data_IF_371749712280
#
_entry.id   IF_371749712280
#
_cell.length_a   1.000
_cell.length_b   1.000
_cell.length_c   1.000
_cell.angle_alpha   90.00
_cell.angle_beta   90.00
_cell.angle_gamma   90.00
#
_symmetry.space_group_name_H-M   'P 1'
#
loop_
_entity.id
_entity.type
_entity.pdbx_description
1 polymer ?
#
# COMPACT_ATOMS: atom_id res chain seq x y z
N UNK A 1 15.61 -8.19 5.96
CA UNK A 1 14.90 -6.81 5.00
C UNK A 1 14.34 -6.02 5.52
N UNK A 2 14.14 -5.06 5.31
CA UNK A 2 12.84 -3.80 6.49
C UNK A 2 11.90 -3.90 5.92
N UNK A 3 12.28 -3.68 3.99
CA UNK A 3 11.09 -3.18 3.56
C UNK A 3 9.41 -3.44 3.64
N UNK A 4 9.35 -5.31 4.27
CA UNK A 4 7.80 -5.49 4.36
C UNK A 4 7.73 -4.99 5.30
N UNK A 5 8.24 -4.63 6.50
CA UNK A 5 7.94 -3.94 7.89
C UNK A 5 7.43 -2.85 7.89
N UNK A 6 8.34 -1.70 6.11
CA UNK A 6 7.70 -0.77 6.30
C UNK A 6 6.37 -0.31 5.73
N UNK A 7 5.82 -1.62 4.33
CA UNK A 7 4.73 -1.61 3.71
C UNK A 7 4.07 -1.81 4.86
N UNK A 8 3.90 -3.16 5.96
CA UNK A 8 3.39 -2.92 6.80
C UNK A 8 2.69 -2.38 7.78
N UNK A 9 3.51 -1.77 8.03
CA UNK A 9 3.09 -0.36 9.14
C UNK A 9 2.65 0.79 8.73
N UNK A 10 3.17 0.87 7.08
CA UNK A 10 2.04 2.24 6.90
C UNK A 10 0.69 1.45 6.81
N UNK A 11 0.81 0.13 5.81
CA UNK A 11 -0.76 -0.27 6.10
C UNK A 11 -1.37 -0.07 7.65
N UNK A 12 -1.25 -0.59 8.18
CA UNK A 12 -1.44 -0.44 10.12
C UNK A 12 -1.91 1.05 10.76
N UNK A 13 -0.87 1.85 9.68
CA UNK A 13 -1.46 3.39 10.03
C UNK A 13 -2.44 3.93 9.54
N UNK A 14 -2.43 2.97 8.07
CA UNK A 14 -3.70 4.00 7.12
C UNK A 14 -4.74 3.49 7.66
N UNK A 15 -4.85 1.81 7.49
CA UNK A 15 -6.12 2.02 8.38
C UNK A 15 -6.72 1.87 9.64
N UNK A 16 -5.69 2.34 10.19
CA UNK A 16 -6.16 2.86 11.86
C UNK A 16 -6.37 4.51 11.86
N UNK A 17 -6.29 5.25 10.41
CA UNK A 17 -6.52 6.26 10.18
C UNK A 17 -7.78 6.87 9.91
N UNK A 18 -7.85 5.63 9.16
CA UNK A 18 -9.79 5.24 8.37
C UNK A 18 -10.40 5.12 9.93
N UNK A 19 -10.26 4.81 11.07
CA UNK A 19 -10.99 4.48 12.24
C UNK A 19 -11.18 5.57 12.83
N UNK A 20 -10.21 6.59 12.97
CA UNK A 20 -10.12 7.64 14.16
C UNK A 20 -9.73 8.90 13.32
N UNK A 21 -10.21 9.31 12.65
CA UNK A 21 -10.37 10.68 11.71
C UNK A 21 -11.78 10.65 11.44
N UNK A 22 -12.56 11.60 10.95
CA UNK A 22 -14.77 11.69 11.32
C UNK A 22 -14.68 10.81 10.08
N UNK A 23 -15.32 9.86 9.96
CA UNK A 23 -15.78 8.34 9.90
C UNK A 23 -17.19 8.14 10.48
N UNK A 24 -17.54 7.51 9.12
CA UNK A 24 -19.28 7.06 9.03
C UNK A 24 -19.29 5.54 8.97
N UNK A 25 -18.87 4.70 9.78
CA UNK A 25 -18.64 3.24 10.36
C UNK A 25 -19.76 2.98 10.58
N UNK A 26 -20.29 4.19 11.68
CA UNK A 26 -21.60 3.55 12.73
C UNK A 26 -22.95 3.89 11.98
N UNK A 27 -22.98 4.41 10.94
CA UNK A 27 -23.93 4.78 9.88
C UNK A 27 -24.21 3.93 9.36
N UNK A 28 -22.94 3.50 8.26
CA UNK A 28 -22.92 2.60 7.49
C UNK A 28 -23.46 1.17 8.26
N UNK A 29 -22.77 0.84 9.29
CA UNK A 29 -23.61 -0.27 9.82
C UNK A 29 -24.46 -0.19 10.20
N UNK A 30 -25.59 1.10 10.68
CA UNK A 30 -27.05 1.22 11.12
C UNK A 30 -28.03 1.47 9.86
N UNK A 31 -27.80 1.70 8.97
CA UNK A 31 -28.12 1.97 7.25
C UNK A 31 -28.38 1.12 6.50
N UNK A 32 -27.52 -0.22 6.82
CA UNK A 32 -26.51 -1.31 6.27
C UNK A 32 -25.84 -1.71 5.54
N UNK A 33 -25.28 -2.14 4.98
CA UNK A 33 -24.03 -2.42 4.34
C UNK A 33 -24.21 -2.26 3.39
N UNK A 34 -24.76 -2.86 2.58
CA UNK A 34 -25.30 -3.10 1.08
C UNK A 34 -25.21 -1.80 0.27
N UNK A 35 -24.91 -1.18 -0.88
CA UNK A 35 -24.88 -0.04 -1.55
C UNK A 35 -25.00 1.28 -0.60
N UNK A 36 -24.16 1.41 0.82
CA UNK A 36 -23.89 2.20 1.52
C UNK A 36 -23.16 3.91 1.29
N UNK A 37 -22.50 3.42 0.00
CA UNK A 37 -21.90 4.65 -1.02
C UNK A 37 -22.30 4.70 -2.11
N UNK A 38 -23.45 5.16 -2.55
CA UNK A 38 -24.00 5.25 -3.95
C UNK A 38 -24.79 6.49 -4.01
N UNK A 39 -25.31 6.64 -2.98
CA UNK A 39 -26.16 8.18 -3.35
C UNK A 39 -25.09 9.33 -3.39
N UNK A 40 -24.12 9.77 -4.10
CA UNK A 40 -23.60 10.60 -4.50
C UNK A 40 -23.43 12.09 -4.13
N UNK A 41 -25.68 12.10 -3.87
CA UNK A 41 -25.83 13.54 -3.42
C UNK A 41 -26.10 13.81 -1.96
N UNK A 42 -25.99 12.50 -1.57
CA UNK A 42 -25.80 12.58 0.21
C UNK A 42 -24.66 13.72 0.63
N UNK A 43 -25.36 14.16 1.97
CA UNK A 43 -23.81 15.30 2.52
C UNK A 43 -23.14 14.18 3.32
N UNK A 44 -23.27 12.75 3.23
CA UNK A 44 -22.10 12.11 4.05
C UNK A 44 -21.58 10.88 2.89
N UNK A 45 -21.86 11.34 1.65
CA UNK A 45 -21.05 10.83 0.93
C UNK A 45 -19.53 10.82 0.63
N UNK A 46 -18.67 11.52 -0.06
CA UNK A 46 -17.40 11.51 1.02
C UNK A 46 -17.11 10.96 2.48
N UNK A 47 -17.48 11.38 2.97
CA UNK A 47 -16.99 10.53 4.53
C UNK A 47 -16.96 9.05 4.96
N UNK A 48 -18.14 8.57 4.37
CA UNK A 48 -18.89 6.61 4.07
C UNK A 48 -17.59 6.63 2.73
N UNK A 49 -17.62 7.05 1.60
CA UNK A 49 -16.54 7.30 0.11
C UNK A 49 -15.15 6.95 0.92
N UNK A 50 -14.45 7.98 1.96
CA UNK A 50 -13.04 8.25 2.67
C UNK A 50 -13.22 7.16 3.58
N UNK A 51 -13.82 6.89 4.90
CA UNK A 51 -14.10 5.49 5.26
C UNK A 51 -13.94 4.17 4.70
N UNK A 52 -14.69 3.52 3.57
CA UNK A 52 -14.33 2.50 2.67
C UNK A 52 -13.03 2.81 2.22
N UNK A 53 -12.63 4.09 1.42
CA UNK A 53 -11.22 4.19 0.77
C UNK A 53 -9.80 3.48 1.55
N UNK A 54 -9.79 4.36 2.70
CA UNK A 54 -8.74 4.12 3.82
C UNK A 54 -8.81 2.82 4.65
N UNK A 55 -9.96 2.02 4.73
CA UNK A 55 -9.98 0.45 4.77
C UNK A 55 -9.66 -0.08 3.75
N UNK A 56 -10.11 -0.53 2.57
CA UNK A 56 -9.83 -1.01 1.34
C UNK A 56 -8.35 -0.77 1.15
N UNK A 57 -7.80 0.25 0.80
CA UNK A 57 -6.44 0.48 0.37
C UNK A 57 -5.10 -0.26 1.30
N UNK A 58 -5.80 0.36 2.40
CA UNK A 58 -5.02 -0.70 4.00
C UNK A 58 -4.65 -1.77 4.10
N UNK A 59 -6.28 -2.42 3.28
CA UNK A 59 -5.77 -3.82 3.77
C UNK A 59 -5.17 -4.47 2.21
N UNK A 60 -5.16 -3.85 1.13
CA UNK A 60 -4.50 -4.29 -0.14
C UNK A 60 -3.33 -3.95 0.22
N UNK A 61 -2.78 -2.91 0.89
CA UNK A 61 -1.25 -2.23 1.16
C UNK A 61 -0.92 -3.61 2.38
N UNK A 62 -1.75 -3.80 3.31
CA UNK A 62 -0.98 -5.03 4.18
C UNK A 62 -1.01 -6.11 3.27
N UNK A 63 -1.53 -6.61 2.12
CA UNK A 63 -1.51 -7.48 1.59
C UNK A 63 -0.04 -7.40 0.79
N UNK A 64 -0.24 -6.97 0.15
CA UNK A 64 1.35 -6.81 -0.39
C UNK A 64 2.61 -6.26 0.47
N UNK A 65 2.55 -5.89 1.40
CA UNK A 65 3.46 -6.30 2.65
C UNK A 65 3.76 -7.82 3.48
N UNK A 66 2.83 -8.42 3.30
CA UNK A 66 2.79 -9.92 3.56
C UNK A 66 2.80 -11.00 2.72
N UNK A 67 2.58 -10.28 1.23
CA UNK A 67 3.39 -11.46 0.21
C UNK A 67 4.83 -10.93 -0.01
N UNK A 68 5.31 -9.72 0.36
CA UNK A 68 6.66 -9.33 0.43
C UNK A 68 7.54 -9.61 1.03
N UNK A 69 6.77 -10.01 2.43
CA UNK A 69 7.24 -10.35 3.36
C UNK A 69 7.70 -12.14 3.25
N UNK A 70 6.40 -13.15 2.45
CA UNK A 70 6.98 -14.22 2.06
C UNK A 70 7.62 -14.85 1.06
N UNK A 71 8.01 -13.94 -0.08
CA UNK A 71 9.04 -13.89 -0.91
C UNK A 71 9.92 -13.71 -0.12
N UNK A 72 10.38 -12.88 0.10
CA UNK A 72 11.33 -12.32 0.63
C UNK A 72 12.45 -13.61 1.94
N UNK A 73 11.41 -14.29 2.81
CA UNK A 73 11.70 -15.68 3.68
C UNK A 73 11.90 -16.90 2.64
N UNK A 74 10.99 -17.00 1.44
CA UNK A 74 11.34 -17.91 0.13
C UNK A 74 12.84 -17.66 -0.03
N UNK A 75 12.41 -16.56 -1.21
CA UNK A 75 14.00 -16.23 -2.04
C UNK A 75 14.78 -15.54 -1.69
N UNK A 76 15.08 -15.03 -0.24
CA UNK A 76 16.60 -14.47 0.31
C UNK A 76 16.29 -13.08 0.15
N UNK A 77 15.24 -12.25 -1.14
CA UNK A 77 15.18 -11.30 -2.43
C UNK A 77 14.05 -10.75 -1.80
N UNK A 78 13.87 -9.26 -2.46
CA UNK A 78 12.83 -8.34 -2.43
C UNK A 78 12.40 -8.24 -4.32
N UNK A 79 11.34 -8.71 -4.30
CA UNK A 79 10.82 -8.72 -6.16
C UNK A 79 11.13 -7.52 -6.21
N UNK A 80 11.38 -7.40 -7.50
CA UNK A 80 11.72 -5.78 -8.31
C UNK A 80 10.09 -5.33 -8.19
N UNK A 81 9.19 -6.40 -8.77
CA UNK A 81 7.67 -6.11 -9.44
C UNK A 81 7.02 -5.16 -8.12
N UNK A 82 7.78 -5.52 -6.54
CA UNK A 82 6.87 -4.95 -5.75
C UNK A 82 6.95 -3.46 -5.49
N UNK A 83 8.59 -3.13 -5.58
CA UNK A 83 8.85 -1.48 -5.93
C UNK A 83 8.38 -1.18 -6.91
N UNK A 84 8.09 -1.33 -8.16
CA UNK A 84 7.39 -0.77 -9.43
C UNK A 84 5.74 -0.94 -8.94
N UNK A 85 5.38 -1.53 -8.27
CA UNK A 85 3.77 -1.21 -8.42
C UNK A 85 3.34 -0.26 -7.05
N UNK A 86 4.60 -0.14 -6.43
CA UNK A 86 4.11 0.80 -5.29
C UNK A 86 5.05 2.10 -5.86
N UNK A 87 5.51 2.64 -6.54
CA UNK A 87 5.88 3.91 -7.42
C UNK A 87 5.08 4.05 -8.47
N UNK A 88 4.43 3.11 -9.09
CA UNK A 88 3.32 3.31 -9.92
C UNK A 88 2.01 3.43 -9.14
N UNK A 89 2.28 3.24 -8.21
CA UNK A 89 0.40 3.53 -7.49
C UNK A 89 0.81 4.71 -6.66
N UNK A 90 2.43 5.40 -5.85
CA UNK A 90 2.79 6.69 -5.85
C UNK A 90 2.71 7.64 -6.42
N UNK A 91 3.22 7.72 -7.81
CA UNK A 91 2.92 9.01 -8.34
C UNK A 91 1.55 9.57 -8.85
N UNK A 92 0.76 8.89 -8.80
CA UNK A 92 -0.77 9.62 -8.88
C UNK A 92 -0.99 9.88 -7.89
N UNK A 93 -1.03 9.40 -6.31
CA UNK A 93 -1.12 9.43 -5.71
C UNK A 93 -0.77 10.49 -4.86
N UNK A 94 0.38 10.85 -5.32
CA UNK A 94 1.54 12.47 -5.32
C UNK A 94 0.97 13.34 -5.98
N UNK A 95 0.86 13.27 -7.34
CA UNK A 95 0.68 14.17 -8.01
C UNK A 95 -0.76 14.67 -8.83
N UNK A 96 -1.50 13.98 -8.33
CA UNK A 96 -3.32 14.15 -8.77
C UNK A 96 -4.09 14.83 -7.81
N UNK A 97 -4.15 13.75 -6.28
CA UNK A 97 -4.54 14.20 -5.58
C UNK A 97 -4.15 15.17 -4.65
N UNK A 98 -3.04 16.02 -4.63
CA UNK A 98 -2.42 16.99 -4.21
C UNK A 98 -3.13 18.07 -3.30
N UNK A 99 -3.21 18.55 -2.44
CA UNK A 99 -1.72 18.53 -1.35
C UNK A 99 -1.82 17.47 -0.59
N UNK A 100 -2.89 17.19 0.33
CA UNK A 100 -2.62 16.15 1.29
C UNK A 100 -2.91 14.91 1.39
N UNK A 101 -2.45 14.22 0.54
CA UNK A 101 -2.23 12.15 0.49
C UNK A 101 -1.05 11.93 1.46
N UNK A 102 -1.45 10.27 1.51
CA UNK A 102 -0.36 9.43 2.43
C UNK A 102 0.45 8.91 1.07
N UNK A 103 0.35 9.46 -0.09
CA UNK A 103 0.82 8.68 -1.55
C UNK A 103 2.35 9.17 -1.76
N UNK A 104 3.29 9.92 -1.09
CA UNK A 104 4.63 10.19 -0.48
C UNK A 104 5.36 8.86 -0.24
N UNK A 105 4.64 8.97 1.00
CA UNK A 105 5.14 7.61 1.97
C UNK A 105 4.91 6.11 0.93
N UNK A 106 4.27 5.82 0.47
CA UNK A 106 4.18 4.68 -0.69
C UNK A 106 4.70 4.70 -1.57
N UNK A 107 5.12 6.44 -2.40
CA UNK A 107 6.12 6.48 -3.25
C UNK A 107 7.41 6.14 -2.56
N UNK A 108 7.68 6.75 -1.75
CA UNK A 108 9.60 6.26 -1.03
C UNK A 108 9.64 5.49 -0.54
N UNK A 109 8.44 4.04 0.20
CA UNK A 109 8.75 2.44 0.03
C UNK A 109 9.13 2.20 -1.31
N UNK A 110 7.94 2.38 -2.15
CA UNK A 110 8.51 1.83 -3.66
C UNK A 110 10.25 2.06 -4.17
N UNK A 111 10.58 3.14 -4.27
CA UNK A 111 11.81 3.49 -4.69
C UNK A 111 12.92 2.76 -3.53
N UNK A 112 12.73 2.59 -2.25
CA UNK A 112 13.36 1.64 -1.23
C UNK A 112 13.33 0.66 -1.63
N UNK A 113 12.36 0.08 -2.08
CA UNK A 113 12.19 -1.76 -2.67
C UNK A 113 12.98 -1.74 -3.96
N UNK A 114 12.73 -0.50 -4.71
CA UNK A 114 13.34 -0.90 -5.95
C UNK A 114 15.22 -0.99 -5.55
N UNK A 115 15.88 -0.09 -4.98
CA UNK A 115 16.99 -0.04 -4.74
C UNK A 115 17.62 -1.03 -4.06
N UNK A 116 16.72 -1.80 -3.04
CA UNK A 116 16.50 -2.97 -1.94
C UNK A 116 17.09 -4.24 -3.24
N UNK A 117 16.01 -4.32 -3.98
CA UNK A 117 16.04 -5.15 -5.03
C UNK A 117 17.28 -5.36 -5.78
N UNK A 118 17.75 -4.12 -6.26
CA UNK A 118 18.51 -4.19 -7.19
C UNK A 118 20.27 -4.52 -6.32
N UNK A 119 20.24 -4.24 -4.49
CA UNK A 119 21.32 -5.07 -4.39
C UNK A 119 21.61 -6.75 -4.12
N UNK A 120 20.59 -7.07 -4.39
CA UNK A 120 20.03 -8.69 -4.00
C UNK A 120 20.67 -9.19 -5.45
N UNK A 121 20.45 -8.48 -6.70
CA UNK A 121 21.17 -8.84 -7.67
C UNK A 121 22.43 -8.67 -7.88
N UNK A 122 23.29 -8.07 -7.52
CA UNK A 122 24.63 -7.93 -7.51
C UNK A 122 25.78 -8.91 -7.42
N UNK A 123 25.08 -10.26 -6.23
CA UNK A 123 25.93 -10.85 -5.83
C UNK A 123 25.66 -12.36 -6.46
N UNK A 124 24.88 -12.60 -7.47
CA UNK A 124 25.17 -13.45 -8.41
C UNK A 124 26.30 -13.45 -9.60
N UNK A 125 27.10 -13.85 -8.67
CA UNK A 125 28.77 -14.42 -9.42
C UNK A 125 28.01 -15.17 -10.61
N UNK A 126 28.25 -14.68 -11.74
CA UNK A 126 28.77 -15.55 -13.50
C UNK A 126 29.22 -16.55 -13.00
N UNK A 127 29.14 -17.96 -13.92
CA UNK A 127 29.11 -19.12 -13.80
C UNK A 127 30.25 -18.83 -14.72
N UNK A 128 31.74 -18.98 -13.81
CA UNK A 128 32.89 -19.39 -14.55
C UNK A 128 33.19 -20.30 -15.11
N UNK A 129 33.34 -20.37 -16.73
CA UNK A 129 32.36 -21.60 -17.72
C UNK A 129 33.92 -21.96 -17.80
N UNK A 130 34.84 -23.08 -16.68
CA UNK A 130 35.65 -23.48 -16.73
C UNK A 130 35.68 -25.11 -17.88
N UNK A 131 36.57 -24.57 -19.47
CA UNK A 131 36.39 -26.25 -19.99
C UNK A 131 35.93 -26.16 -21.27
#
# INVERSE_FOLDING_TARGET
MWVPRLIIATAVIHCAYGLVQPNEWANIVRDGVVASVVDTDSADYFARDASVWFMMCGIALLAIGVLTRYAVIETGRIPASVGWFLVVMGIPLTLIYFPVTGGWLVLAIGVIALLAARRGSGTAKTPTRTG
#
